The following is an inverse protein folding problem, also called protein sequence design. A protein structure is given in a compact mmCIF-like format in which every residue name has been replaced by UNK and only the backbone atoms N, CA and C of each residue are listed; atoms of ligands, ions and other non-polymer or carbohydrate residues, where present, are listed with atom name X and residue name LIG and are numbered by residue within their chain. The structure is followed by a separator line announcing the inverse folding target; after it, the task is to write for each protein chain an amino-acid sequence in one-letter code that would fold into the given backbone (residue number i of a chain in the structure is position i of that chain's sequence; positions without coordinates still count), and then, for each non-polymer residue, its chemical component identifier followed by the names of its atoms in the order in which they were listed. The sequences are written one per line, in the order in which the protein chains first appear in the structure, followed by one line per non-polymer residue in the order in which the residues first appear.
data_IF_976319003695
#
_entry.id   IF_976319003695
#
_cell.length_a   1.000
_cell.length_b   1.000
_cell.length_c   1.000
_cell.angle_alpha   90.00
_cell.angle_beta   90.00
_cell.angle_gamma   90.00
#
_symmetry.space_group_name_H-M   'P 1'
#
loop_
_entity.id
_entity.type
_entity.pdbx_description
1 polymer ?
#
# COMPACT_ATOMS: atom_id res chain seq x y z
N UNK A 1 11.35 0.14 18.95
CA UNK A 1 11.82 -1.44 18.15
C UNK A 1 10.56 -2.05 17.63
N UNK A 2 11.07 -2.26 16.46
CA UNK A 2 9.82 -2.60 14.85
C UNK A 2 10.28 -3.77 15.21
N UNK A 3 8.64 -4.93 14.75
CA UNK A 3 8.39 -6.43 14.75
C UNK A 3 8.23 -6.34 12.92
N UNK A 4 9.05 -7.08 12.57
CA UNK A 4 9.17 -7.56 10.95
C UNK A 4 9.16 -8.87 10.68
N UNK A 5 8.36 -8.97 9.61
CA UNK A 5 8.17 -10.14 8.89
C UNK A 5 9.65 -10.65 8.02
N UNK A 6 10.00 -9.60 7.22
CA UNK A 6 11.24 -10.20 6.07
C UNK A 6 11.36 -8.43 5.43
N UNK A 7 12.75 -8.69 5.15
CA UNK A 7 13.22 -7.43 4.38
C UNK A 7 13.69 -8.38 3.06
N UNK A 8 13.56 -7.61 1.80
CA UNK A 8 13.88 -8.75 0.71
C UNK A 8 13.92 -7.38 -0.74
N UNK A 9 14.18 -7.79 -1.85
CA UNK A 9 14.43 -6.89 -2.84
C UNK A 9 13.05 -8.36 -3.67
N UNK A 10 12.22 -7.14 -4.73
CA UNK A 10 11.84 -7.79 -5.65
C UNK A 10 11.01 -6.76 -7.09
N UNK A 11 10.18 -7.07 -7.64
CA UNK A 11 9.54 -5.85 -8.41
C UNK A 11 8.55 -5.38 -7.67
N UNK A 12 8.39 -3.84 -7.44
CA UNK A 12 7.13 -3.47 -7.61
C UNK A 12 5.97 -3.54 -7.90
N UNK A 13 5.02 -4.51 -7.10
CA UNK A 13 3.76 -5.19 -8.26
C UNK A 13 2.77 -4.03 -8.69
N UNK A 14 2.31 -3.09 -7.74
CA UNK A 14 1.24 -1.87 -7.56
C UNK A 14 1.80 -0.88 -7.49
N UNK A 15 1.05 0.40 -7.54
CA UNK A 15 1.22 1.51 -7.30
C UNK A 15 1.46 1.90 -9.05
N UNK A 16 2.06 3.00 -8.99
CA UNK A 16 2.96 3.96 -10.53
C UNK A 16 4.40 3.91 -10.36
N UNK A 17 4.75 3.10 -9.37
CA UNK A 17 6.31 2.26 -9.43
C UNK A 17 6.13 1.04 -9.59
N UNK A 18 5.03 0.37 -10.75
CA UNK A 18 4.91 -0.70 -10.92
C UNK A 18 6.59 -1.27 -11.85
N UNK A 19 6.80 -2.60 -11.54
CA UNK A 19 7.58 -3.09 -12.60
C UNK A 19 9.23 -2.58 -12.59
N UNK A 20 9.39 -1.29 -11.40
CA UNK A 20 10.72 -1.05 -10.98
C UNK A 20 11.09 -2.09 -9.75
N UNK A 21 12.57 -2.45 -9.71
CA UNK A 21 13.16 -3.01 -8.70
C UNK A 21 12.47 -2.00 -7.42
N UNK A 22 12.72 -3.04 -6.53
CA UNK A 22 12.09 -2.65 -4.89
C UNK A 22 12.73 -3.57 -3.61
N UNK A 23 12.99 -2.87 -2.82
CA UNK A 23 13.32 -3.37 -1.40
C UNK A 23 12.14 -3.29 -0.77
N UNK A 24 11.38 -4.60 -0.44
CA UNK A 24 10.81 -4.08 0.51
C UNK A 24 10.83 -4.62 2.01
N UNK A 25 10.35 -3.60 3.24
CA UNK A 25 10.52 -3.82 4.56
C UNK A 25 9.21 -4.09 4.92
N UNK A 26 8.99 -5.53 5.24
CA UNK A 26 7.47 -5.92 5.60
C UNK A 26 7.66 -5.88 6.81
N UNK A 27 6.82 -4.80 7.72
CA UNK A 27 6.80 -5.13 9.06
C UNK A 27 5.35 -5.94 9.80
N UNK A 28 5.51 -6.37 10.96
CA UNK A 28 4.37 -7.32 11.37
C UNK A 28 3.45 -6.68 11.90
N UNK A 29 2.55 -7.22 12.68
CA UNK A 29 0.81 -6.74 12.98
C UNK A 29 0.31 -6.06 12.23
N UNK A 30 -1.15 -6.32 12.48
CA UNK A 30 -1.90 -5.33 11.61
C UNK A 30 -3.40 -5.53 12.50
N UNK A 31 -3.96 -4.14 12.74
CA UNK A 31 -5.18 -4.16 13.69
C UNK A 31 -6.43 -4.58 12.84
N UNK A 32 -6.50 -4.28 11.40
CA UNK A 32 -7.84 -4.85 10.68
C UNK A 32 -8.04 -5.80 10.46
N UNK A 33 -7.10 -6.97 10.05
CA UNK A 33 -7.89 -8.32 10.09
C UNK A 33 -9.10 -8.38 8.38
N UNK A 34 -8.65 -7.89 7.37
CA UNK A 34 -9.13 -7.69 5.77
C UNK A 34 -9.93 -9.87 5.56
N UNK A 35 -10.78 -9.75 5.45
CA UNK A 35 -11.38 -10.72 4.83
C UNK A 35 -10.51 -11.50 3.87
N UNK A 36 -9.80 -11.00 2.54
CA UNK A 36 -8.79 -11.37 1.61
C UNK A 36 -7.37 -10.96 1.89
N UNK A 37 -6.95 -11.06 3.46
CA UNK A 37 -5.66 -10.58 3.43
C UNK A 37 -4.79 -11.52 2.86
N UNK A 38 -3.50 -11.37 1.74
CA UNK A 38 -3.00 -12.32 1.53
C UNK A 38 -1.73 -12.46 2.37
N UNK A 39 -1.09 -11.64 3.36
CA UNK A 39 -0.09 -11.57 4.45
C UNK A 39 -0.80 -12.36 5.88
N UNK A 40 -1.27 -13.63 5.86
CA UNK A 40 -1.61 -13.67 7.12
C UNK A 40 -0.24 -14.52 7.87
N UNK A 41 -0.29 -13.00 9.03
CA UNK A 41 0.83 -13.49 10.05
C UNK A 41 0.60 -14.45 10.80
N UNK A 42 1.60 -15.72 11.37
CA UNK A 42 1.66 -16.33 12.53
C UNK A 42 2.54 -15.52 13.63
N UNK A 43 1.94 -15.62 14.92
CA UNK A 43 2.58 -14.62 15.86
C UNK A 43 3.73 -15.20 16.34
N UNK A 44 4.55 -16.70 15.82
CA UNK A 44 5.35 -17.53 16.27
C UNK A 44 6.51 -16.73 15.10
N UNK A 45 6.34 -16.62 14.27
CA UNK A 45 7.60 -15.45 13.37
C UNK A 45 7.74 -14.22 13.54
N UNK A 46 7.16 -13.69 14.08
CA UNK A 46 7.67 -12.28 15.05
C UNK A 46 8.93 -11.82 14.88
N UNK A 47 9.28 -11.15 14.26
CA UNK A 47 11.15 -10.69 14.73
C UNK A 47 11.19 -10.15 15.35
N UNK A 48 11.82 -9.12 16.11
CA UNK A 48 12.15 -8.24 16.45
C UNK A 48 13.43 -7.56 15.58
N UNK A 49 14.00 -6.08 15.34
CA UNK A 49 14.78 -5.05 14.60
C UNK A 49 14.67 -4.07 14.72
N UNK A 50 15.47 -3.15 15.61
CA UNK A 50 15.69 -1.88 15.49
C UNK A 50 15.96 -0.82 13.75
N UNK A 51 15.58 0.13 14.15
CA UNK A 51 15.81 0.99 12.92
C UNK A 51 17.05 0.84 12.07
N UNK A 52 18.42 1.03 13.08
CA UNK A 52 19.57 0.79 12.64
C UNK A 52 19.91 -0.15 12.08
N UNK A 53 19.24 -1.37 12.26
CA UNK A 53 19.75 -2.51 12.13
C UNK A 53 18.97 -2.93 10.54
N UNK A 54 18.00 -2.62 10.15
CA UNK A 54 16.87 -2.06 8.78
C UNK A 54 18.08 -1.38 7.82
N UNK A 55 18.13 -0.54 8.32
CA UNK A 55 19.37 0.43 7.66
C UNK A 55 20.37 -0.33 7.15
N UNK A 56 20.96 -0.53 8.13
CA UNK A 56 22.26 -1.55 7.66
C UNK A 56 22.16 -3.25 6.91
N UNK A 57 20.92 -3.96 7.05
CA UNK A 57 20.66 -4.69 5.93
C UNK A 57 20.33 -4.20 4.52
N UNK A 58 19.44 -3.19 4.47
CA UNK A 58 19.49 -1.98 3.41
C UNK A 58 20.78 -1.67 2.97
N UNK A 59 21.49 -0.86 3.55
CA UNK A 59 22.82 -0.60 2.72
C UNK A 59 23.96 -2.12 2.47
N UNK A 60 23.84 -2.74 3.10
CA UNK A 60 24.77 -3.84 2.96
C UNK A 60 24.32 -4.83 1.55
N UNK A 61 22.96 -4.99 1.45
CA UNK A 61 22.50 -5.98 0.83
C UNK A 61 21.77 -5.55 -0.40
N UNK A 62 20.88 -4.20 -0.28
CA UNK A 62 20.34 -3.90 -1.31
C UNK A 62 20.65 -2.31 -1.72
N UNK A 63 21.65 -1.73 -1.58
CA UNK A 63 22.29 -0.42 -1.73
C UNK A 63 22.17 0.08 -3.21
N UNK A 64 21.95 -1.36 -3.86
CA UNK A 64 21.74 -0.98 -5.81
C UNK A 64 20.49 -0.31 -5.83
N UNK A 65 19.93 -1.25 -5.55
CA UNK A 65 18.12 -0.93 -5.23
C UNK A 65 17.94 0.51 -4.90
N UNK A 66 17.28 1.68 -5.78
CA UNK A 66 16.72 3.07 -4.98
C UNK A 66 15.49 2.84 -4.18
N UNK A 67 14.69 2.13 -4.80
CA UNK A 67 13.52 2.15 -4.17
C UNK A 67 12.99 1.43 -2.64
N UNK A 68 12.68 1.91 -2.02
CA UNK A 68 12.10 1.38 -0.87
C UNK A 68 10.62 1.36 -0.78
N UNK A 69 9.95 0.40 -0.23
CA UNK A 69 8.68 0.28 0.10
C UNK A 69 8.63 -0.53 1.57
N UNK A 70 8.22 0.18 2.06
CA UNK A 70 7.45 0.15 3.71
C UNK A 70 6.35 -0.30 3.92
N UNK A 71 5.82 -1.39 4.11
CA UNK A 71 4.63 -2.55 3.55
C UNK A 71 4.28 -3.49 5.06
N UNK A 72 3.72 -4.17 4.98
CA UNK A 72 3.68 -5.47 6.02
C UNK A 72 2.00 -5.53 6.54
N UNK A 73 1.97 -5.39 7.85
CA UNK A 73 0.43 -5.34 8.39
C UNK A 73 -0.21 -3.71 8.22
N UNK A 74 0.25 -3.67 9.30
CA UNK A 74 0.04 -1.94 9.22
C UNK A 74 1.03 -1.09 9.57
N UNK A 75 2.29 -0.60 8.47
CA UNK A 75 3.29 -0.02 9.41
C UNK A 75 3.28 1.33 10.14
N UNK A 76 1.87 2.24 10.17
CA UNK A 76 1.86 2.82 10.95
C UNK A 76 1.15 3.04 11.96
N UNK A 77 1.07 1.85 12.75
CA UNK A 77 1.11 1.79 13.98
C UNK A 77 2.33 1.53 14.85
N UNK A 78 3.60 1.59 13.94
CA UNK A 78 4.44 1.88 15.16
C UNK A 78 5.36 3.48 15.04
N UNK A 79 5.69 3.60 16.05
CA UNK A 79 5.84 5.31 16.50
C UNK A 79 7.46 5.22 15.71
N UNK A 80 8.19 4.06 14.98
CA UNK A 80 9.60 4.50 14.60
C UNK A 80 9.41 4.22 12.95
N UNK A 81 8.22 4.11 12.53
CA UNK A 81 8.11 4.03 10.84
C UNK A 81 8.40 4.64 10.24
N UNK A 82 8.31 6.12 10.62
CA UNK A 82 8.71 7.82 10.09
C UNK A 82 9.92 7.97 10.45
N UNK A 83 10.70 7.56 11.00
CA UNK A 83 12.03 7.90 11.38
C UNK A 83 12.75 6.94 10.71
N UNK A 84 12.18 5.90 10.28
CA UNK A 84 12.77 4.93 9.79
C UNK A 84 12.85 5.62 8.24
N UNK A 85 11.82 5.62 7.84
CA UNK A 85 11.76 6.65 5.79
C UNK A 85 12.58 7.86 6.36
N UNK A 86 12.59 8.54 7.25
CA UNK A 86 13.56 9.89 7.20
C UNK A 86 14.84 8.94 7.37
N UNK A 87 15.51 8.30 8.04
CA UNK A 87 16.78 8.09 7.73
C UNK A 87 16.92 7.63 6.33
N UNK A 88 15.75 6.68 5.59
CA UNK A 88 16.40 5.80 4.43
C UNK A 88 16.35 7.12 3.31
N UNK A 89 15.64 7.96 3.59
CA UNK A 89 15.42 9.12 2.82
C UNK A 89 16.77 9.97 2.65
N UNK A 90 17.55 10.14 4.19
CA UNK A 90 18.80 11.08 3.85
C UNK A 90 19.72 10.38 3.70
N UNK A 91 20.09 8.87 3.32
CA UNK A 91 20.83 8.10 2.66
C UNK A 91 20.34 8.13 0.96
N UNK A 92 19.29 9.07 0.60
CA UNK A 92 19.30 9.18 -0.96
C UNK A 92 18.37 7.73 -1.66
N UNK A 93 17.34 7.48 -0.80
CA UNK A 93 16.88 6.31 -1.47
C UNK A 93 15.31 7.20 -1.18
N UNK A 94 14.07 6.51 -2.24
CA UNK A 94 12.76 6.83 -2.14
C UNK A 94 12.19 6.01 -2.03
N UNK A 95 11.28 6.39 -0.93
CA UNK A 95 10.06 5.67 0.07
C UNK A 95 8.86 5.83 -0.32
N UNK A 96 7.99 4.62 -0.44
CA UNK A 96 7.13 4.55 -0.47
C UNK A 96 6.47 3.97 0.82
N UNK A 97 4.68 4.12 1.41
CA UNK A 97 4.71 3.46 2.24
C UNK A 97 3.31 2.97 2.02
N UNK A 98 2.93 2.08 1.95
CA UNK A 98 2.09 0.69 2.20
C UNK A 98 1.02 0.96 3.17
N UNK A 99 0.03 1.72 3.47
CA UNK A 99 -0.56 1.76 4.64
C UNK A 99 -1.99 1.34 4.21
N UNK A 100 -3.26 0.90 4.72
CA UNK A 100 -5.00 1.11 5.26
C UNK A 100 -5.38 1.88 5.58
N UNK A 101 -4.91 3.02 5.98
CA UNK A 101 -5.54 4.11 6.33
C UNK A 101 -6.28 4.07 7.88
N UNK A 102 -6.13 2.95 8.76
CA UNK A 102 -6.75 2.76 9.82
C UNK A 102 -5.79 3.56 10.94
N UNK A 103 -4.85 4.25 10.54
CA UNK A 103 -3.72 5.26 11.18
C UNK A 103 -4.13 6.46 10.79
N UNK A 104 -4.32 7.44 11.79
CA UNK A 104 -3.99 8.69 11.03
C UNK A 104 -2.90 8.96 10.54
N UNK A 105 -2.91 9.95 9.94
CA UNK A 105 -1.40 10.42 8.88
C UNK A 105 -1.48 11.80 9.44
N UNK A 106 -0.04 11.94 9.25
CA UNK A 106 0.52 13.26 9.61
C UNK A 106 -0.01 14.21 8.92
N UNK A 107 -0.15 15.42 9.36
CA UNK A 107 -0.58 16.58 8.45
C UNK A 107 0.23 17.29 6.98
N UNK A 108 -0.30 17.33 5.97
CA UNK A 108 0.58 18.00 4.78
C UNK A 108 2.06 18.60 5.04
N UNK A 109 3.19 18.01 4.95
CA UNK A 109 4.39 18.55 4.73
C UNK A 109 4.78 18.69 3.47
N UNK A 110 4.68 19.85 2.66
CA UNK A 110 5.60 20.41 1.74
C UNK A 110 7.05 19.94 1.43
N UNK A 111 7.70 19.49 2.13
CA UNK A 111 9.04 18.86 2.19
C UNK A 111 9.17 17.26 2.09
N UNK A 112 7.77 16.31 2.40
CA UNK A 112 7.55 15.54 1.96
C UNK A 112 8.22 14.99 1.33
N UNK A 113 9.20 14.11 1.12
CA UNK A 113 9.75 13.03 0.17
C UNK A 113 9.26 11.51 -0.23
N UNK A 114 8.53 11.37 0.90
CA UNK A 114 8.33 9.79 0.71
C UNK A 114 6.77 10.10 -0.16
N UNK A 115 6.22 8.99 -0.44
CA UNK A 115 4.97 9.12 -0.88
C UNK A 115 4.07 8.00 0.25
N UNK A 116 2.62 8.34 0.42
CA UNK A 116 1.34 7.33 0.67
C UNK A 116 1.01 6.53 -0.58
N UNK A 117 0.54 4.62 -0.39
CA UNK A 117 0.24 4.47 -0.80
C UNK A 117 -0.93 3.91 -0.10
N UNK A 118 -2.00 4.49 -0.31
CA UNK A 118 -3.29 4.08 0.70
C UNK A 118 -3.69 3.72 0.14
N UNK A 119 -4.35 2.30 1.26
CA UNK A 119 -5.60 0.98 0.23
C UNK A 119 -6.97 1.65 1.23
N UNK A 120 -7.74 2.23 0.55
CA UNK A 120 -9.07 2.07 1.00
C UNK A 120 -10.20 0.62 1.26
N UNK A 121 -10.30 0.22 2.38
CA UNK A 121 -11.07 -0.79 2.19
C UNK A 121 -12.11 -0.79 1.73
N UNK A 122 -12.48 -1.47 1.19
CA UNK A 122 -14.18 -1.72 0.54
C UNK A 122 -15.21 -2.56 1.29
N UNK A 123 -16.27 -2.37 0.75
CA UNK A 123 -17.43 -3.65 1.79
C UNK A 123 -16.59 -5.24 1.57
N UNK A 124 -16.10 -5.91 0.50
CA UNK A 124 -15.76 -7.09 0.22
C UNK A 124 -14.41 -7.35 1.61
N UNK A 125 -14.15 -6.12 1.66
CA UNK A 125 -13.17 -6.29 2.97
C UNK A 125 -13.18 -6.56 4.48
N UNK A 126 -14.40 -6.72 4.53
CA UNK A 126 -15.43 -6.45 5.98
C UNK A 126 -15.00 -5.96 6.72
N UNK A 127 -13.96 -5.00 6.73
CA UNK A 127 -13.33 -4.06 7.65
C UNK A 127 -13.59 -2.68 7.64
N UNK A 128 -14.50 -2.05 5.74
CA UNK A 128 -14.62 -0.46 5.27
C UNK A 128 -14.78 0.14 7.13
N UNK A 129 -15.46 -0.19 7.91
CA UNK A 129 -15.36 0.87 8.97
C UNK A 129 -14.12 0.77 9.80
N UNK A 130 -13.38 0.48 9.26
CA UNK A 130 -11.64 0.93 10.26
C UNK A 130 -11.05 1.92 9.28
N UNK A 131 -11.92 2.30 8.06
CA UNK A 131 -10.94 3.45 7.52
C UNK A 131 -11.40 4.80 8.12
N UNK A 132 -10.02 5.63 8.19
CA UNK A 132 -10.17 7.29 8.55
C UNK A 132 -9.99 7.94 7.17
N UNK A 133 -10.99 8.19 6.29
CA UNK A 133 -11.64 8.97 5.75
C UNK A 133 -11.38 10.25 5.47
N UNK A 134 -10.59 11.01 6.60
CA UNK A 134 -10.42 12.59 6.54
C UNK A 134 -8.75 12.46 6.22
N UNK A 135 -8.13 11.11 6.54
CA UNK A 135 -6.54 10.83 5.72
C UNK A 135 -6.65 11.43 4.23
N UNK A 136 -7.89 10.91 4.04
CA UNK A 136 -7.83 11.04 2.16
C UNK A 136 -7.89 12.47 1.91
N UNK A 137 -7.66 13.93 2.83
CA UNK A 137 -7.50 15.35 3.01
C UNK A 137 -6.37 15.56 2.95
N UNK A 138 -5.32 14.74 3.92
CA UNK A 138 -3.69 14.90 3.62
C UNK A 138 -3.29 14.69 2.60
N UNK A 139 -3.43 13.59 1.79
CA UNK A 139 -2.85 13.30 0.73
C UNK A 139 -2.47 13.78 -0.46
N UNK A 140 -1.13 14.25 -0.82
CA UNK A 140 -0.86 14.85 -2.18
C UNK A 140 -0.64 14.26 -3.14
N UNK A 141 -0.41 15.38 -4.60
CA UNK A 141 -0.88 14.55 -5.51
C UNK A 141 0.51 13.81 -5.80
N UNK A 142 1.50 13.28 -5.15
CA UNK A 142 2.46 12.44 -5.38
C UNK A 142 2.19 11.21 -4.60
N UNK A 143 1.11 11.11 -3.60
CA UNK A 143 0.77 9.97 -3.35
C UNK A 143 -0.24 9.16 -4.24
N UNK A 144 -0.60 7.87 -3.28
CA UNK A 144 -1.80 7.45 -3.99
C UNK A 144 -2.97 7.02 -3.29
N UNK A 145 -4.09 6.85 -3.82
CA UNK A 145 -5.36 5.90 -3.10
C UNK A 145 -5.60 4.64 -4.16
N UNK A 146 -5.66 3.56 -3.33
CA UNK A 146 -6.09 2.01 -3.79
C UNK A 146 -7.04 1.73 -3.61
N UNK A 147 -8.11 1.40 -4.55
CA UNK A 147 -9.28 0.67 -4.27
C UNK A 147 -9.37 -0.60 -4.69
N UNK A 148 -9.22 -1.71 -4.41
CA UNK A 148 -9.46 -3.46 -4.73
C UNK A 148 -10.88 -3.75 -4.89
N UNK A 149 -11.55 -4.38 -6.04
CA UNK A 149 -12.62 -4.21 -5.84
C UNK A 149 -13.09 -5.84 -6.75
N UNK A 150 -13.78 -6.21 -6.30
CA UNK A 150 -14.19 -7.74 -6.47
C UNK A 150 -15.50 -7.43 -6.89
N UNK A 151 -16.65 -6.58 -6.70
CA UNK A 151 -17.46 -6.56 -7.08
C UNK A 151 -18.48 -5.12 -7.32
N UNK A 152 -19.36 -5.01 -8.07
CA UNK A 152 -20.27 -3.68 -8.25
C UNK A 152 -20.66 -3.07 -6.69
N UNK A 153 -20.63 -3.93 -5.62
CA UNK A 153 -20.77 -3.02 -4.47
C UNK A 153 -19.43 -2.14 -4.12
N UNK A 154 -18.51 -2.66 -4.32
CA UNK A 154 -17.08 -2.36 -3.91
C UNK A 154 -17.01 -1.11 -4.53
N UNK A 155 -17.30 -1.26 -5.95
CA UNK A 155 -17.16 0.10 -7.26
C UNK A 155 -17.85 1.03 -6.87
N UNK A 156 -19.06 0.91 -6.46
CA UNK A 156 -20.12 1.86 -6.03
C UNK A 156 -19.41 2.63 -4.73
N UNK A 157 -19.53 1.77 -3.94
CA UNK A 157 -18.74 2.49 -2.45
C UNK A 157 -17.45 3.23 -2.88
N UNK A 158 -16.46 3.08 -3.70
CA UNK A 158 -15.38 3.58 -3.91
C UNK A 158 -15.71 5.33 -4.88
N UNK A 159 -16.63 5.00 -5.63
CA UNK A 159 -17.21 6.38 -6.04
C UNK A 159 -17.73 7.16 -5.54
N UNK A 160 -18.66 6.46 -4.73
CA UNK A 160 -19.01 7.16 -3.36
C UNK A 160 -18.37 7.68 -1.90
N UNK A 161 -17.27 7.33 -2.15
CA UNK A 161 -15.58 7.73 -1.33
C UNK A 161 -15.17 8.93 -1.65
N UNK A 162 -14.79 8.31 -3.09
CA UNK A 162 -13.91 9.74 -4.19
C UNK A 162 -14.91 11.24 -4.16
N UNK A 163 -16.59 11.08 -4.44
CA UNK A 163 -17.67 11.98 -4.02
C UNK A 163 -17.34 12.58 -2.51
N UNK A 164 -17.47 12.16 -1.80
CA UNK A 164 -17.53 12.71 -0.76
C UNK A 164 -15.86 13.02 0.00
N UNK A 165 -15.14 12.88 -0.89
CA UNK A 165 -13.61 13.00 0.76
C UNK A 165 -12.50 12.75 -0.50
N UNK A 166 -12.92 14.28 -1.48
CA UNK A 166 -12.01 14.56 -2.51
C UNK A 166 -10.42 14.83 -2.27
N UNK A 167 -9.64 13.78 -3.15
CA UNK A 167 -8.21 13.91 -3.20
C UNK A 167 -7.35 14.65 -4.09
N UNK A 168 -6.20 15.26 -3.53
CA UNK A 168 -5.25 15.77 -4.73
C UNK A 168 -4.36 14.13 -5.08
N UNK A 169 -4.33 12.91 -4.56
CA UNK A 169 -3.53 11.81 -5.15
C UNK A 169 -4.16 10.88 -5.80
N UNK A 170 -3.55 10.11 -6.55
CA UNK A 170 -3.96 9.65 -8.07
C UNK A 170 -4.93 8.13 -7.52
N UNK A 171 -5.94 8.48 -8.14
CA UNK A 171 -6.72 7.11 -8.01
C UNK A 171 -6.08 6.10 -8.62
N UNK A 172 -6.09 4.88 -7.81
CA UNK A 172 -5.87 3.28 -8.38
C UNK A 172 -6.61 2.61 -7.67
N UNK A 173 -6.81 1.70 -9.23
CA UNK A 173 -8.49 0.90 -8.65
C UNK A 173 -7.73 -0.38 -9.73
N UNK A 174 -7.56 -1.47 -8.96
CA UNK A 174 -7.00 -3.23 -9.10
C UNK A 174 -8.65 -4.23 -8.95
N UNK A 175 -8.56 -4.89 -10.27
CA UNK A 175 -9.78 -6.29 -9.68
C UNK A 175 -8.97 -7.05 -8.70
N UNK A 176 -9.90 -7.50 -7.32
CA UNK A 176 -9.39 -8.27 -6.38
C UNK A 176 -8.93 -10.06 -7.61
N UNK A 177 -8.25 -10.58 -7.18
CA UNK A 177 -7.77 -11.69 -7.49
C UNK A 177 -8.42 -12.87 -6.79
N UNK A 178 -8.75 -13.56 -7.16
CA UNK A 178 -9.18 -15.29 -6.78
C UNK A 178 -7.26 -15.87 -6.08
N UNK A 179 -7.61 -17.01 -4.90
CA UNK A 179 -6.45 -17.54 -4.70
C UNK A 179 -5.66 -18.27 -6.02
N UNK A 180 -6.76 -18.51 -6.84
CA UNK A 180 -6.01 -19.26 -8.06
C UNK A 180 -5.19 -18.10 -9.42
N UNK A 181 -5.01 -16.72 -9.08
CA UNK A 181 -4.27 -15.38 -9.42
C UNK A 181 -5.28 -15.22 -10.70
N UNK A 182 -6.83 -15.75 -10.94
CA UNK A 182 -8.05 -14.89 -11.42
C UNK A 182 -8.43 -13.98 -11.04
N UNK A 183 -8.66 -12.76 -12.19
CA UNK A 183 -9.30 -11.61 -11.04
C UNK A 183 -10.70 -11.83 -11.61
N UNK A 184 -11.45 -11.62 -10.12
CA UNK A 184 -13.42 -11.95 -10.27
C UNK A 184 -13.89 -11.03 -11.05
N UNK A 185 -13.45 -9.80 -10.96
CA UNK A 185 -13.93 -9.01 -12.59
C UNK A 185 -12.42 -8.48 -13.06
N UNK A 186 -12.76 -8.18 -14.49
CA UNK A 186 -11.97 -7.83 -15.47
C UNK A 186 -12.21 -6.66 -16.41
N UNK A 187 -13.05 -7.31 -17.55
CA UNK A 187 -13.17 -6.41 -18.27
C UNK A 187 -14.69 -5.38 -17.94
N UNK A 188 -15.21 -5.77 -16.94
CA UNK A 188 -16.38 -5.07 -16.22
C UNK A 188 -16.62 -4.22 -15.32
N UNK A 189 -15.11 -4.14 -14.85
CA UNK A 189 -14.28 -3.39 -13.59
C UNK A 189 -13.96 -2.22 -15.03
N UNK A 190 -13.07 -2.20 -16.29
CA UNK A 190 -13.21 -1.46 -17.25
C UNK A 190 -14.06 -0.56 -17.93
N UNK A 191 -15.58 -1.65 -18.13
CA UNK A 191 -16.20 -1.24 -18.53
C UNK A 191 -16.92 0.18 -17.82
N UNK A 192 -17.03 -0.26 -16.71
CA UNK A 192 -17.98 0.82 -15.34
C UNK A 192 -16.85 2.16 -15.45
N UNK A 193 -15.76 1.78 -15.46
CA UNK A 193 -14.67 2.87 -15.06
C UNK A 193 -15.33 3.91 -16.47
N UNK A 194 -15.44 3.41 -17.78
CA UNK A 194 -15.43 4.10 -19.04
C UNK A 194 -16.90 4.46 -19.43
N UNK A 195 -17.61 3.67 -18.62
CA UNK A 195 -19.22 4.31 -18.75
C UNK A 195 -19.24 6.03 -17.78
N UNK A 196 -19.04 5.36 -16.67
CA UNK A 196 -18.89 6.79 -15.70
C UNK A 196 -18.19 7.63 -16.12
N UNK A 197 -16.85 7.61 -16.99
CA UNK A 197 -16.42 8.87 -17.35
C UNK A 197 -15.27 9.14 -16.54
N UNK A 198 -14.42 7.80 -15.23
CA UNK A 198 -13.92 7.91 -14.21
C UNK A 198 -12.16 8.29 -14.25
N UNK A 199 -12.05 9.53 -13.87
CA UNK A 199 -10.30 9.77 -13.99
C UNK A 199 -9.80 8.91 -13.41
N UNK A 200 -9.40 8.03 -13.58
CA UNK A 200 -9.17 6.61 -12.74
C UNK A 200 -7.96 5.88 -12.79
N UNK A 201 -6.83 5.45 -12.63
CA UNK A 201 -5.69 4.10 -12.96
C UNK A 201 -6.51 2.90 -13.08
N UNK A 202 -6.70 2.18 -13.52
CA UNK A 202 -6.34 1.02 -13.86
C UNK A 202 -5.34 0.10 -13.52
N UNK A 203 -4.94 -0.98 -12.64
CA UNK A 203 -3.89 -1.78 -12.58
C UNK A 203 -3.99 -2.92 -12.16
N UNK A 204 -3.28 -4.17 -12.16
CA UNK A 204 -3.10 -5.23 -11.95
C UNK A 204 -2.24 -5.59 -10.81
N UNK A 205 -2.03 -6.36 -9.72
CA UNK A 205 -0.93 -7.36 -9.41
C UNK A 205 0.02 -8.06 -10.41
N UNK A 206 1.35 -7.41 -10.51
CA UNK A 206 2.12 -8.11 -11.53
C UNK A 206 2.93 -8.85 -11.07
N UNK A 207 3.46 -8.68 -9.62
CA UNK A 207 4.01 -9.90 -8.96
C UNK A 207 3.29 -10.99 -8.70
N UNK A 208 1.54 -11.07 -8.86
CA UNK A 208 1.07 -11.73 -9.36
C UNK A 208 0.87 -12.86 -10.06
N UNK A 209 1.05 -12.02 -11.21
CA UNK A 209 1.56 -12.56 -12.84
C UNK A 209 2.73 -13.51 -13.37
N UNK A 210 3.51 -12.11 -12.90
CA UNK A 210 5.16 -12.99 -12.54
C UNK A 210 5.65 -13.91 -11.89
N UNK A 211 4.48 -14.40 -10.96
CA UNK A 211 4.99 -15.74 -9.60
C UNK A 211 6.03 -15.38 -9.26
N UNK A 212 6.19 -13.97 -8.80
CA UNK A 212 7.51 -13.74 -8.15
C UNK A 212 6.63 -12.80 -6.69
N UNK A 213 7.84 -12.22 -5.47
CA UNK A 213 7.97 -12.02 -4.09
C UNK A 213 7.22 -10.70 -4.51
#
# INVERSE_FOLDING_TARGET
MLYYDEIFCSIQGESTDTGLPCVFIRLFECPIGCSYCDQPQKKEDRKRISVGNIVQTVLKEYKWCKNICLTGGEPLIYDEALPLVYELQSLGFKVSIETSGCVPLEEPCYRRSYKYVMDIKGPSSGVKHKNIYENLLKLQNTDEVKYVIKDREDYEFMKGVMKKYPTSAKILVSPMFDPDGKAYIGHELVDWILEDHLDVRVQIQLHKILEVK
#
